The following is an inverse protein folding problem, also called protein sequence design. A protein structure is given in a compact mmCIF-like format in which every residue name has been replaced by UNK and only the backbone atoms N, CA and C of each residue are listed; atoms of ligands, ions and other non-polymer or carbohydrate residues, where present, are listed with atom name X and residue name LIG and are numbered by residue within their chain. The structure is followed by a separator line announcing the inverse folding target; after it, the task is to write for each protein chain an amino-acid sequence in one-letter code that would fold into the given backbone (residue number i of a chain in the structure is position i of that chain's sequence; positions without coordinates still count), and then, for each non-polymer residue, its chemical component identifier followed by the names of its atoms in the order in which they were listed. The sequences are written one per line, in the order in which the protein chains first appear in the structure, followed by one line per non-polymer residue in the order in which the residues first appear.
data_IF_910865847132
#
_entry.id   IF_910865847132
#
_cell.length_a   1.000
_cell.length_b   1.000
_cell.length_c   1.000
_cell.angle_alpha   90.00
_cell.angle_beta   90.00
_cell.angle_gamma   90.00
#
_symmetry.space_group_name_H-M   'P 1'
#
loop_
_entity.id
_entity.type
_entity.pdbx_description
1 polymer ?
#
# COMPACT_ATOMS: atom_id res chain seq x y z
N UNK A 1 -1.00 -9.14 -9.76
CA UNK A 1 0.02 -7.89 -9.18
C UNK A 1 0.26 -7.14 -10.07
N UNK A 2 0.13 -5.68 -10.28
CA UNK A 2 0.80 -4.70 -10.90
C UNK A 2 1.90 -4.33 -10.27
N UNK A 3 3.39 -4.07 -10.94
CA UNK A 3 3.87 -3.11 -10.00
C UNK A 3 3.44 -1.79 -9.05
N UNK A 4 2.21 -1.51 -9.49
CA UNK A 4 1.66 -0.10 -8.95
C UNK A 4 1.03 -0.38 -7.78
N UNK A 5 0.21 -1.75 -7.72
CA UNK A 5 -0.56 -1.83 -6.92
C UNK A 5 0.68 -2.70 -5.42
N UNK A 6 1.82 -2.87 -6.04
CA UNK A 6 2.96 -3.50 -4.83
C UNK A 6 3.43 -2.59 -4.48
N UNK A 7 3.45 -1.13 -5.06
CA UNK A 7 4.00 0.45 -4.56
C UNK A 7 3.15 1.10 -3.81
N UNK A 8 2.16 0.43 -4.06
CA UNK A 8 0.63 1.36 -3.30
C UNK A 8 0.62 0.43 -2.07
N UNK A 9 0.44 -0.46 -1.85
CA UNK A 9 0.81 -1.27 -0.54
C UNK A 9 2.27 -1.15 0.17
N UNK A 10 3.41 -1.24 -0.39
CA UNK A 10 4.18 -0.78 0.37
C UNK A 10 4.11 0.63 1.36
N UNK A 11 3.62 1.46 0.16
CA UNK A 11 3.26 2.77 1.21
C UNK A 11 2.19 2.74 2.25
N UNK A 12 1.48 1.53 1.99
CA UNK A 12 0.77 1.90 3.43
C UNK A 12 1.22 1.03 4.66
N UNK A 13 2.01 -0.24 3.97
CA UNK A 13 2.80 -1.03 5.62
C UNK A 13 3.58 0.25 5.58
N UNK A 14 4.57 0.92 4.92
CA UNK A 14 5.77 1.60 6.00
C UNK A 14 4.96 2.84 6.46
N UNK A 15 3.54 3.15 6.47
CA UNK A 15 3.08 4.52 7.14
C UNK A 15 2.10 3.38 8.50
N UNK A 16 1.59 2.75 8.34
CA UNK A 16 0.46 2.05 9.23
C UNK A 16 1.34 0.49 10.19
N UNK A 17 1.96 -0.08 9.37
CA UNK A 17 3.13 -1.13 9.67
C UNK A 17 3.58 -1.04 10.94
N UNK A 18 4.86 0.02 10.64
CA UNK A 18 6.11 0.72 11.23
C UNK A 18 6.35 1.64 11.76
N UNK A 19 5.36 2.84 11.32
CA UNK A 19 5.46 4.07 11.72
C UNK A 19 4.59 4.69 12.05
N UNK A 20 3.77 3.92 12.85
CA UNK A 20 2.66 4.44 13.78
C UNK A 20 1.50 4.96 13.57
N UNK A 21 0.73 4.91 12.64
CA UNK A 21 -0.53 5.36 12.48
C UNK A 21 -1.32 3.88 11.90
N UNK A 22 -2.39 3.86 12.50
CA UNK A 22 -3.71 2.94 12.59
C UNK A 22 -3.85 2.51 11.00
N UNK A 23 -4.33 3.76 10.03
CA UNK A 23 -5.25 3.47 9.09
C UNK A 23 -3.89 5.02 8.17
N UNK A 24 -4.15 4.98 6.95
CA UNK A 24 -3.70 6.01 5.77
C UNK A 24 -5.02 6.45 5.37
N UNK A 25 -5.29 7.71 4.50
CA UNK A 25 -5.76 7.97 3.85
C UNK A 25 -5.38 8.29 2.40
N UNK A 26 -6.74 7.69 1.44
CA UNK A 26 -6.31 7.81 0.00
C UNK A 26 -5.27 8.75 -0.72
N UNK A 27 -5.41 10.39 -0.46
CA UNK A 27 -4.91 11.72 -0.72
C UNK A 27 -3.43 11.21 -0.20
N UNK A 28 -3.06 10.99 0.71
CA UNK A 28 -2.11 11.16 1.32
C UNK A 28 -1.04 9.91 0.58
N UNK A 29 -1.73 8.41 0.54
CA UNK A 29 -0.84 7.55 -0.43
C UNK A 29 -0.87 8.15 -1.57
N UNK A 30 -1.77 9.04 -2.37
CA UNK A 30 -1.52 9.24 -3.64
C UNK A 30 -0.56 10.59 -3.53
N UNK A 31 -0.43 11.67 -2.91
CA UNK A 31 0.89 12.16 -2.81
C UNK A 31 2.24 11.34 -2.58
N UNK A 32 2.71 10.20 -1.65
CA UNK A 32 3.80 9.35 -1.89
C UNK A 32 4.00 8.94 -3.08
N UNK A 33 2.79 7.91 -3.66
CA UNK A 33 3.09 7.33 -4.82
C UNK A 33 3.53 8.56 -5.72
N UNK A 34 3.11 9.75 -6.12
CA UNK A 34 3.45 10.74 -7.40
C UNK A 34 4.58 10.95 -7.02
N UNK A 35 5.25 10.94 -6.15
CA UNK A 35 6.67 11.06 -5.48
C UNK A 35 7.51 10.09 -5.91
N UNK A 36 7.24 8.66 -6.02
CA UNK A 36 7.85 7.39 -5.87
C UNK A 36 8.13 7.29 -7.67
N UNK A 37 9.72 7.74 -8.32
CA UNK A 37 9.82 7.79 -9.42
C UNK A 37 9.09 6.48 -10.50
N UNK A 38 9.15 5.36 -10.02
CA UNK A 38 8.30 4.01 -10.94
C UNK A 38 6.92 3.82 -10.22
N UNK A 39 5.86 4.70 -10.08
CA UNK A 39 4.86 4.95 -10.07
C UNK A 39 3.97 5.71 -11.05
N UNK A 40 3.45 5.13 -11.85
CA UNK A 40 2.87 5.86 -13.21
C UNK A 40 1.59 5.34 -13.52
N UNK A 41 0.81 4.50 -12.65
CA UNK A 41 -0.38 4.26 -12.80
C UNK A 41 -1.40 4.77 -12.27
N UNK A 42 -2.53 4.71 -12.79
CA UNK A 42 -3.84 5.20 -11.54
C UNK A 42 -3.65 4.50 -9.81
N UNK A 43 -4.05 5.24 -9.23
CA UNK A 43 -4.14 5.37 -7.26
C UNK A 43 -5.20 4.49 -6.81
N UNK A 44 -6.35 4.85 -7.64
CA UNK A 44 -7.59 4.08 -7.57
C UNK A 44 -7.62 2.87 -8.16
N UNK A 45 -6.91 2.40 -8.86
CA UNK A 45 -7.15 0.63 -9.76
C UNK A 45 -5.93 0.51 -8.84
N UNK A 46 -4.67 0.84 -8.33
CA UNK A 46 -3.54 0.10 -7.60
C UNK A 46 -3.80 0.37 -5.97
N UNK A 47 -4.86 0.47 -6.19
CA UNK A 47 -5.64 0.72 -3.85
C UNK A 47 -6.66 -0.66 -4.38
N UNK A 48 -7.77 -0.41 -5.40
CA UNK A 48 -8.55 -1.79 -5.46
C UNK A 48 -7.59 -3.11 -5.72
N UNK A 49 -6.88 -2.84 -6.86
CA UNK A 49 -5.66 -4.49 -6.78
C UNK A 49 -5.41 -5.04 -5.87
N UNK A 50 -4.63 -3.73 -4.88
CA UNK A 50 -4.09 -4.39 -3.86
C UNK A 50 -5.14 -4.97 -2.77
N UNK A 51 -6.31 -4.16 -2.59
CA UNK A 51 -7.51 -5.00 -1.72
C UNK A 51 -7.98 -6.16 -2.12
N UNK A 52 -8.34 -6.38 -3.43
CA UNK A 52 -8.30 -7.57 -4.41
C UNK A 52 -7.50 -8.53 -4.01
N UNK A 53 -6.26 -8.59 -4.29
CA UNK A 53 -4.99 -9.33 -3.44
C UNK A 53 -5.09 -9.52 -2.12
N UNK A 54 -5.44 -8.90 -1.64
CA UNK A 54 -5.70 -8.82 0.23
C UNK A 54 -4.56 -8.33 0.76
N UNK A 55 -3.40 -7.46 0.44
CA UNK A 55 -2.62 -6.84 0.59
C UNK A 55 -2.43 -5.47 1.68
N UNK A 56 -3.81 -5.10 1.72
CA UNK A 56 -4.33 -3.97 2.19
C UNK A 56 -5.30 -4.08 2.66
N UNK A 57 -6.44 -3.58 3.82
CA UNK A 57 -7.72 -3.46 3.97
C UNK A 57 -8.19 -2.00 4.14
N UNK A 58 -9.32 -1.82 4.05
CA UNK A 58 -9.98 -1.15 4.17
C UNK A 58 -11.24 -0.74 5.40
N UNK A 59 -10.64 0.44 6.38
CA UNK A 59 -10.87 0.82 7.47
C UNK A 59 -11.60 2.64 8.04
N UNK A 60 -12.74 2.51 7.79
CA UNK A 60 -13.43 3.43 8.45
C UNK A 60 -13.40 4.74 7.06
N UNK A 61 -12.84 3.99 5.97
CA UNK A 61 -12.45 5.01 4.46
C UNK A 61 -11.27 5.12 4.40
N UNK A 62 -10.37 4.64 5.29
CA UNK A 62 -8.62 5.02 5.08
C UNK A 62 -8.21 3.18 5.14
N UNK A 63 -6.99 3.10 4.75
CA UNK A 63 -6.22 2.07 4.37
C UNK A 63 -5.47 1.72 5.50
N UNK A 64 -5.16 0.09 5.84
CA UNK A 64 -4.25 -0.27 6.39
C UNK A 64 -3.82 -2.00 5.79
N UNK A 65 -2.40 -1.82 6.20
CA UNK A 65 -1.46 -3.03 4.87
C UNK A 65 -1.32 -4.28 6.19
N UNK A 66 -1.91 -5.48 5.46
CA UNK A 66 -1.65 -7.05 5.89
C UNK A 66 -0.64 -7.34 6.37
N UNK A 67 -0.59 -8.71 7.09
CA UNK A 67 0.81 -9.43 7.12
C UNK A 67 1.43 -9.75 5.29
N UNK A 68 0.38 -10.02 4.64
CA UNK A 68 0.18 -10.34 3.57
C UNK A 68 1.17 -9.40 2.74
N UNK A 69 1.71 -8.35 2.94
CA UNK A 69 2.49 -7.39 2.46
C UNK A 69 3.59 -8.14 2.43
N UNK A 70 3.93 -8.14 3.23
CA UNK A 70 5.97 -8.51 3.44
C UNK A 70 6.36 -9.60 3.00
N UNK A 71 5.33 -10.31 1.96
CA UNK A 71 5.56 -10.94 0.86
C UNK A 71 6.36 -10.36 -0.59
N UNK A 72 5.86 -9.21 -0.40
CA UNK A 72 6.54 -8.25 -1.37
C UNK A 72 7.68 -8.05 -1.50
N UNK A 73 8.19 -7.85 0.20
CA UNK A 73 9.31 -7.17 -0.05
C UNK A 73 10.57 -8.68 0.15
N UNK A 74 11.35 -9.27 -0.97
CA UNK A 74 12.59 -9.89 -0.82
C UNK A 74 13.06 -9.78 0.29
N UNK A 75 13.33 -10.62 1.08
CA UNK A 75 14.34 -10.99 2.24
C UNK A 75 14.25 -10.67 3.64
N UNK A 76 12.56 -10.40 3.82
CA UNK A 76 12.17 -10.30 4.95
C UNK A 76 11.87 -11.60 6.04
N UNK A 77 12.56 -12.47 5.90
CA UNK A 77 12.45 -13.52 6.74
C UNK A 77 12.48 -13.05 8.28
N UNK A 78 11.13 -13.00 8.73
CA UNK A 78 10.50 -12.75 10.02
C UNK A 78 11.58 -12.61 10.99
#
# INVERSE_FOLDING_TARGET
MSENAAIVARIIEHNTGRQNRATIDRDHIGVIASQHGRFDGDIDDSIAEALAEGYIEEQDGEYVATEKVWNLVPGTTR
#
